data_IF_380989942648
#
_entry.id   IF_380989942648
#
_cell.length_a   1.000
_cell.length_b   1.000
_cell.length_c   1.000
_cell.angle_alpha   90.00
_cell.angle_beta   90.00
_cell.angle_gamma   90.00
#
_symmetry.space_group_name_H-M   'P 1'
#
loop_
_entity.id
_entity.type
_entity.pdbx_description
1 polymer ?
#
# COMPACT_ATOMS: atom_id res chain seq x y z
N UNK A 1 13.05 -11.51 6.72
CA UNK A 1 12.25 -12.30 6.55
C UNK A 1 11.38 -13.08 7.89
N UNK A 2 11.62 -13.56 8.88
CA UNK A 2 10.72 -13.73 10.28
C UNK A 2 9.66 -12.99 10.46
N UNK A 3 9.87 -11.08 10.51
CA UNK A 3 9.33 -10.65 10.97
C UNK A 3 7.51 -10.62 10.27
N UNK A 4 7.85 -10.63 8.56
CA UNK A 4 7.24 -10.67 8.06
C UNK A 4 6.09 -11.92 7.58
N UNK A 5 6.56 -13.12 8.26
CA UNK A 5 5.45 -14.10 7.96
C UNK A 5 4.96 -14.12 9.59
N UNK A 6 5.83 -13.28 10.56
CA UNK A 6 4.87 -13.53 11.97
C UNK A 6 3.51 -12.02 11.72
N UNK A 7 4.19 -10.85 11.01
CA UNK A 7 3.38 -10.08 10.99
C UNK A 7 2.27 -10.40 10.11
N UNK A 8 2.51 -11.22 9.05
CA UNK A 8 1.21 -12.20 8.18
C UNK A 8 0.23 -12.89 8.63
N UNK A 9 1.08 -13.74 9.78
CA UNK A 9 -0.29 -14.37 11.01
C UNK A 9 -0.87 -13.90 11.71
N UNK A 10 -0.35 -12.31 11.71
CA UNK A 10 -0.96 -11.42 12.58
C UNK A 10 -2.21 -10.60 12.17
N UNK A 11 -1.92 -10.80 11.04
CA UNK A 11 -3.03 -9.83 9.71
C UNK A 11 -3.51 -10.33 9.02
N UNK A 12 -4.19 -12.13 9.20
CA UNK A 12 -4.88 -13.32 8.42
C UNK A 12 -6.65 -12.79 8.46
N UNK A 13 -6.79 -12.28 9.42
CA UNK A 13 -8.21 -11.46 9.19
C UNK A 13 -8.44 -10.59 9.15
N UNK A 14 -9.92 -9.91 8.73
CA UNK A 14 -10.18 -8.14 9.12
C UNK A 14 -9.96 -7.36 10.46
N UNK A 15 -10.73 -8.88 11.54
CA UNK A 15 -10.17 -8.07 12.88
C UNK A 15 -9.37 -7.79 13.40
N UNK A 16 -8.26 -9.05 12.87
CA UNK A 16 -7.17 -9.13 13.12
C UNK A 16 -5.90 -7.49 12.60
N UNK A 17 -6.33 -7.27 11.39
CA UNK A 17 -5.50 -6.31 10.63
C UNK A 17 -6.05 -4.60 11.04
N UNK A 18 -7.91 -4.94 11.80
CA UNK A 18 -7.82 -3.78 12.07
C UNK A 18 -7.73 -3.87 14.01
N UNK A 19 -7.60 -5.03 14.83
CA UNK A 19 -5.86 -4.64 16.00
C UNK A 19 -4.91 -4.25 15.61
N UNK A 20 -4.22 -4.71 14.64
CA UNK A 20 -3.41 -4.18 14.22
C UNK A 20 -2.56 -2.94 13.89
N UNK A 21 -3.59 -2.45 12.92
CA UNK A 21 -3.92 -0.91 12.92
C UNK A 21 -3.93 0.04 14.16
N UNK A 22 -4.38 -0.30 14.89
CA UNK A 22 -4.96 0.37 16.14
C UNK A 22 -3.61 0.11 16.80
N UNK A 23 -3.25 -0.95 17.33
CA UNK A 23 -1.92 -0.53 17.49
C UNK A 23 -1.37 0.12 17.50
N UNK A 24 -0.70 -0.02 16.18
CA UNK A 24 0.12 0.45 15.12
C UNK A 24 0.12 2.37 15.57
N UNK A 25 -1.42 2.83 15.89
CA UNK A 25 -1.71 3.96 15.73
C UNK A 25 -1.35 4.59 17.02
N UNK A 26 -1.31 3.65 17.92
CA UNK A 26 -1.31 4.27 19.22
C UNK A 26 0.57 4.35 19.61
N UNK A 27 1.12 3.73 19.10
CA UNK A 27 2.38 3.49 18.84
C UNK A 27 3.35 4.59 17.57
N UNK A 28 2.38 5.57 17.13
CA UNK A 28 2.37 6.72 15.70
C UNK A 28 4.04 5.98 14.63
N UNK A 29 3.26 4.23 14.60
CA UNK A 29 4.09 3.82 13.17
C UNK A 29 3.23 3.36 12.05
N UNK A 30 1.73 3.84 12.32
CA UNK A 30 0.64 3.80 11.48
C UNK A 30 0.77 3.73 9.66
N UNK A 31 1.92 4.43 8.86
CA UNK A 31 2.30 5.07 8.27
C UNK A 31 2.99 3.11 7.41
N UNK A 32 3.98 2.67 8.73
CA UNK A 32 4.34 1.11 8.00
C UNK A 32 3.58 0.34 7.71
N UNK A 33 2.47 0.36 8.90
CA UNK A 33 1.49 -1.00 9.00
C UNK A 33 0.38 -0.64 7.92
N UNK A 34 -0.06 0.36 7.41
CA UNK A 34 -0.74 0.23 6.71
C UNK A 34 -0.10 -0.17 5.23
N UNK A 35 1.23 0.57 4.76
CA UNK A 35 1.91 -0.25 3.52
C UNK A 35 1.73 -1.57 3.96
N UNK A 36 2.59 -2.38 4.89
CA UNK A 36 2.41 -3.27 4.70
C UNK A 36 1.30 -4.09 4.56
N UNK A 37 0.34 -3.78 4.98
CA UNK A 37 -1.11 -4.38 4.79
C UNK A 37 -1.90 -3.72 3.30
N UNK A 38 -1.36 -3.13 2.96
CA UNK A 38 -1.73 -2.48 1.68
C UNK A 38 -0.63 -3.62 0.48
N UNK A 39 0.48 -3.53 0.59
CA UNK A 39 1.21 -4.59 -0.50
C UNK A 39 0.79 -6.08 -0.15
N UNK A 40 0.24 -6.88 1.20
CA UNK A 40 -0.44 -7.84 1.20
C UNK A 40 -1.60 -8.10 0.44
N UNK A 41 -2.43 -6.51 0.28
CA UNK A 41 -3.96 -6.76 -0.65
C UNK A 41 -3.48 -6.36 -1.60
N UNK A 42 -2.50 -5.55 -2.11
CA UNK A 42 -1.86 -5.84 -3.88
C UNK A 42 -1.20 -7.41 -4.18
N UNK A 43 -0.67 -8.16 -3.59
CA UNK A 43 -0.10 -9.06 -4.09
C UNK A 43 -1.24 -10.06 -4.15
N UNK A 44 -2.60 -10.19 -3.64
CA UNK A 44 -3.98 -10.88 -4.21
C UNK A 44 -4.15 -10.17 -5.26
N UNK A 45 -4.76 -8.85 -5.72
CA UNK A 45 -5.42 -7.98 -6.77
C UNK A 45 -3.80 -7.91 -8.02
N UNK A 46 -2.99 -7.40 -8.18
CA UNK A 46 -1.97 -7.59 -8.87
C UNK A 46 -2.27 -6.06 -9.74
N UNK A 47 -3.31 -5.21 -9.56
CA UNK A 47 -3.38 -3.78 -10.12
C UNK A 47 -2.72 -2.98 -9.74
N UNK A 48 -2.37 -3.01 -11.71
CA UNK A 48 -1.63 -1.60 -11.74
C UNK A 48 -1.63 -0.18 -11.07
N UNK A 49 -2.87 0.62 -11.02
CA UNK A 49 -3.40 1.85 -10.11
C UNK A 49 -2.92 1.19 -8.41
N UNK A 50 -3.32 0.33 -8.46
CA UNK A 50 -2.35 -0.24 -6.57
C UNK A 50 -0.96 0.05 -6.77
N UNK A 51 -0.15 -0.30 -7.64
CA UNK A 51 1.51 -0.12 -7.37
C UNK A 51 1.69 1.05 -7.94
N UNK A 52 0.83 1.72 -8.20
CA UNK A 52 0.71 3.18 -8.60
C UNK A 52 0.93 4.14 -7.53
N UNK A 53 -0.11 3.27 -6.67
CA UNK A 53 -0.70 4.34 -5.85
C UNK A 53 0.55 3.91 -4.41
N UNK A 54 0.92 2.75 -4.50
CA UNK A 54 2.04 1.93 -3.23
C UNK A 54 3.03 3.34 -3.35
N UNK A 55 4.11 3.18 -4.94
CA UNK A 55 5.06 3.76 -4.97
C UNK A 55 4.74 5.39 -4.95
N UNK A 56 3.62 5.79 -5.47
CA UNK A 56 4.06 7.41 -5.52
C UNK A 56 3.60 7.80 -3.78
N UNK A 57 3.09 7.38 -3.27
CA UNK A 57 2.57 7.38 -1.75
C UNK A 57 3.82 6.91 -0.96
N UNK A 58 4.38 5.95 -0.51
CA UNK A 58 4.84 5.46 0.43
C UNK A 58 6.41 5.31 -0.23
N UNK A 59 6.93 5.08 -1.28
CA UNK A 59 8.36 4.91 -1.84
C UNK A 59 9.38 6.19 -2.30
N UNK A 60 7.84 7.14 -3.09
CA UNK A 60 8.12 8.72 -3.80
C UNK A 60 8.10 9.68 -2.55
N UNK A 61 6.95 9.87 -2.05
CA UNK A 61 6.80 10.75 -0.92
C UNK A 61 5.71 11.63 -1.31
N UNK A 62 4.85 11.19 -2.40
CA UNK A 62 4.00 11.93 -3.16
C UNK A 62 2.40 11.88 -2.45
N UNK A 63 2.72 12.35 -1.12
CA UNK A 63 1.60 12.03 -0.15
C UNK A 63 0.42 13.65 -0.30
N UNK A 64 -0.89 13.81 -0.03
CA UNK A 64 -1.86 14.70 0.41
C UNK A 64 -1.42 15.14 1.46
N UNK A 65 -1.16 17.25 1.51
CA UNK A 65 -0.86 17.08 2.98
C UNK A 65 -1.56 17.22 3.63
N UNK A 66 -3.08 16.89 3.72
CA UNK A 66 -3.97 16.39 4.87
C UNK A 66 -3.68 14.79 5.13
N UNK A 67 -3.21 14.11 4.76
CA UNK A 67 -2.85 13.07 5.19
C UNK A 67 -1.49 12.83 5.38
N UNK A 68 -0.07 14.08 5.54
CA UNK A 68 0.63 14.32 6.45
C UNK A 68 0.88 14.82 7.41
N UNK A 69 -0.65 16.04 7.58
CA UNK A 69 -0.92 16.46 8.81
C UNK A 69 -0.29 15.86 10.25
N UNK A 70 -0.46 16.34 11.31
CA UNK A 70 -0.51 15.24 12.29
C UNK A 70 0.30 14.36 12.19
N UNK A 71 1.44 14.26 11.26
CA UNK A 71 2.83 12.74 11.23
C UNK A 71 1.51 11.39 10.58
N UNK A 72 0.30 11.79 10.25
CA UNK A 72 -0.50 10.54 9.86
C UNK A 72 0.11 9.19 9.16
N UNK A 73 0.59 10.20 7.75
CA UNK A 73 0.91 9.50 6.82
C UNK A 73 2.81 10.03 6.40
N UNK A 74 3.73 8.93 6.07
CA UNK A 74 5.14 9.47 5.87
C UNK A 74 5.37 8.47 4.49
N UNK A 75 6.91 8.88 4.32
CA UNK A 75 7.04 7.87 3.24
C UNK A 75 7.97 6.45 4.54
N UNK A 76 7.38 5.65 3.80
CA UNK A 76 7.95 4.10 4.77
C UNK A 76 9.15 4.10 4.75
N UNK A 77 9.74 3.52 6.10
CA UNK A 77 11.17 4.32 6.38
C UNK A 77 11.92 2.89 6.09
N UNK A 78 12.68 3.07 4.81
CA UNK A 78 13.22 2.13 4.42
C UNK A 78 14.70 2.81 3.37
N UNK A 79 15.70 1.61 3.61
CA UNK A 79 17.11 2.65 2.88
C UNK A 79 16.85 3.49 1.53
N UNK A 80 17.52 4.31 1.36
CA UNK A 80 17.58 5.22 -0.02
C UNK A 80 17.57 4.58 -1.07
N UNK A 81 18.94 3.50 -0.96
CA UNK A 81 18.95 2.24 -1.99
C UNK A 81 18.09 1.71 -2.17
N UNK A 82 17.29 0.75 -1.16
CA UNK A 82 15.97 0.31 -1.39
C UNK A 82 15.24 1.07 -2.11
N UNK A 83 14.62 2.53 -1.52
CA UNK A 83 13.59 3.19 -2.21
C UNK A 83 14.00 3.25 -3.34
N UNK A 84 15.28 3.93 -4.27
CA UNK A 84 15.44 3.83 -5.56
C UNK A 84 15.57 2.87 -6.45
N UNK A 85 15.69 1.51 -5.67
CA UNK A 85 15.53 0.25 -6.59
C UNK A 85 14.11 -0.26 -6.54
N UNK A 86 13.38 0.23 -5.46
CA UNK A 86 11.71 -0.16 -5.44
C UNK A 86 11.18 0.48 -6.55
N UNK A 87 11.26 1.82 -6.63
CA UNK A 87 10.58 2.76 -7.16
C UNK A 87 10.95 2.44 -9.24
N UNK A 88 12.33 2.78 -9.16
CA UNK A 88 12.86 1.74 -10.73
C UNK A 88 12.18 1.07 -11.22
N UNK A 89 12.05 0.09 -10.29
CA UNK A 89 11.69 -1.88 -10.60
C UNK A 89 10.21 -1.20 -10.67
N UNK A 90 9.43 -0.68 -9.78
CA UNK A 90 7.56 -0.63 -9.82
C UNK A 90 7.71 0.22 -11.33
N UNK A 91 8.17 1.17 -11.26
CA UNK A 91 7.92 2.36 -13.12
C UNK A 91 8.26 1.61 -14.13
N UNK A 92 9.22 0.61 -13.97
CA UNK A 92 9.33 -0.38 -15.40
C UNK A 92 8.33 -1.15 -15.57
N UNK A 93 7.71 -2.19 -14.18
CA UNK A 93 6.78 -2.91 -14.28
C UNK A 93 5.55 -2.43 -14.95
N UNK A 94 5.38 -1.14 -14.14
CA UNK A 94 4.04 -0.60 -14.78
C UNK A 94 4.09 -0.29 -16.14
N UNK A 95 5.12 0.37 -16.48
CA UNK A 95 5.24 0.63 -18.05
C UNK A 95 5.44 -0.56 -19.00
N UNK A 96 6.03 -1.51 -18.32
CA UNK A 96 5.74 -3.20 -19.32
C UNK A 96 4.64 -3.46 -19.66
N UNK A 97 3.51 -3.16 -18.18
CA UNK A 97 2.53 -4.06 -18.43
C UNK A 97 1.41 -2.83 -18.70
N UNK A 98 0.94 -3.23 -20.29
CA UNK A 98 0.54 -2.46 -21.50
C UNK A 98 -0.58 -1.14 -20.82
N UNK A 99 -0.55 0.23 -21.31
CA UNK A 99 -1.14 1.54 -20.58
C UNK A 99 -2.91 0.89 -21.12
N UNK A 100 -3.39 1.34 -19.75
CA UNK A 100 -4.64 0.63 -19.65
C UNK A 100 -5.63 2.39 -20.69
N UNK A 101 -6.84 1.25 -20.96
CA UNK A 101 -7.84 2.54 -21.85
C UNK A 101 -7.32 3.80 -21.04
N UNK A 102 -7.50 3.64 -19.88
CA UNK A 102 -7.56 5.24 -19.30
C UNK A 102 -5.95 6.29 -19.54
N UNK A 103 -5.05 5.30 -19.57
CA UNK A 103 -3.51 5.93 -19.63
C UNK A 103 -3.61 6.35 -21.11
N UNK A 104 -4.34 5.88 -22.09
CA UNK A 104 -4.26 6.22 -23.46
C UNK A 104 -5.40 7.29 -23.69
N UNK A 105 -6.43 7.50 -22.85
CA UNK A 105 -7.50 8.54 -23.02
C UNK A 105 -6.93 9.94 -22.12
N UNK A 106 -5.95 9.78 -21.35
CA UNK A 106 -5.23 10.84 -21.00
C UNK A 106 -4.30 11.62 -21.75
N UNK A 107 -3.79 11.35 -22.51
CA UNK A 107 -2.67 11.36 -23.78
C UNK A 107 -2.78 11.29 -24.87
N UNK A 108 -4.15 10.90 -25.54
CA UNK A 108 -4.56 11.09 -26.80
C UNK A 108 -5.38 11.75 -26.96
N UNK A 109 -5.74 13.58 -27.13
CA UNK A 109 -6.64 13.94 -27.87
C UNK A 109 -7.18 13.91 -29.02
N UNK A 110 -8.60 13.84 -28.72
CA UNK A 110 -9.48 13.28 -30.10
C UNK A 110 -9.11 12.71 -31.49
N UNK A 111 -9.46 11.41 -31.70
CA UNK A 111 -9.17 10.88 -32.93
C UNK A 111 -9.63 9.75 -33.06
N UNK A 112 -10.71 9.33 -33.94
CA UNK A 112 -12.01 8.39 -33.92
C UNK A 112 -11.04 7.06 -34.96
N UNK A 113 -9.25 7.32 -35.48
CA UNK A 113 -8.95 6.29 -35.68
C UNK A 113 -7.95 5.01 -35.03
N UNK A 114 -8.30 5.64 -33.53
CA UNK A 114 -7.84 4.50 -32.16
C UNK A 114 -8.79 3.23 -32.50
N UNK A 115 -10.00 3.09 -32.48
CA UNK A 115 -10.72 2.20 -32.23
C UNK A 115 -10.73 0.92 -32.53
N UNK A 116 -10.31 0.82 -33.76
CA UNK A 116 -9.81 -0.63 -34.58
C UNK A 116 -9.03 -1.03 -34.32
N UNK A 117 -8.03 -0.57 -34.00
CA UNK A 117 -6.14 -1.00 -33.64
C UNK A 117 -6.10 -1.49 -32.30
N UNK A 118 -7.19 -1.41 -31.35
CA UNK A 118 -7.24 -1.78 -29.72
C UNK A 118 -7.55 -3.42 -29.83
N UNK A 119 -8.12 -3.93 -30.66
CA UNK A 119 -9.05 -5.15 -30.48
C UNK A 119 -8.19 -6.70 -30.78
N UNK A 120 -6.50 -6.03 -31.65
CA UNK A 120 -5.72 -7.25 -31.21
C UNK A 120 -4.94 -7.33 -30.88
N UNK A 121 -4.95 -6.43 -29.70
CA UNK A 121 -3.47 -6.72 -28.92
C UNK A 121 -4.13 -7.84 -27.82
N UNK A 122 -3.53 -8.75 -28.02
CA UNK A 122 -3.94 -10.48 -27.24
C UNK A 122 -3.96 -9.53 -25.24
N UNK A 123 -4.32 -10.09 -24.93
CA UNK A 123 -5.12 -10.28 -23.88
C UNK A 123 -3.59 -10.87 -23.18
N UNK A 124 -2.61 -9.72 -22.77
CA UNK A 124 -1.04 -10.19 -22.23
C UNK A 124 -1.80 -10.29 -20.88
N UNK A 125 -1.85 -10.87 -19.62
CA UNK A 125 -1.86 -10.87 -18.25
C UNK A 125 -1.75 -9.63 -17.94
N UNK A 126 -2.43 -8.18 -17.49
CA UNK A 126 -2.28 -7.38 -17.29
C UNK A 126 -2.42 -7.16 -16.13
N UNK A 127 -1.61 -8.21 -14.97
CA UNK A 127 -1.23 -8.30 -13.79
C UNK A 127 0.44 -7.68 -13.60
N UNK A 128 0.30 -6.84 -12.25
CA UNK A 128 2.21 -6.99 -12.26
C UNK A 128 2.29 -8.30 -11.30
N UNK A 129 3.93 -8.53 -11.06
CA UNK A 129 4.18 -9.31 -10.35
C UNK A 129 3.92 -8.73 -8.95
N UNK A 130 3.50 -9.65 -8.21
CA UNK A 130 2.79 -9.24 -6.49
C UNK A 130 3.88 -9.09 -5.83
N UNK A 131 4.73 -9.90 -6.40
CA UNK A 131 6.20 -9.33 -5.21
C UNK A 131 7.17 -8.30 -5.44
N UNK A 132 6.81 -7.33 -6.18
CA UNK A 132 7.37 -6.06 -6.36
C UNK A 132 7.35 -5.00 -5.16
N UNK A 133 6.96 -5.43 -4.18
CA UNK A 133 7.44 -4.51 -3.16
C UNK A 133 7.49 -4.93 -1.69
N UNK A 134 8.17 -6.66 -2.33
CA UNK A 134 8.27 -7.60 -1.22
C UNK A 134 9.31 -7.18 0.02
N UNK A 135 10.64 -6.59 -0.90
CA UNK A 135 11.74 -6.49 -0.33
C UNK A 135 11.76 -4.80 0.54
N UNK A 136 10.98 -3.93 0.16
CA UNK A 136 10.47 -2.26 1.02
C UNK A 136 9.40 -3.13 2.15
N UNK A 137 8.47 -3.97 1.86
CA UNK A 137 7.76 -4.29 2.60
C UNK A 137 8.38 -5.57 4.13
N UNK A 138 9.48 -6.03 3.43
CA UNK A 138 10.46 -6.75 4.98
C UNK A 138 10.78 -5.86 5.43
N UNK A 139 11.55 -4.53 4.97
CA UNK A 139 12.15 -3.65 5.49
C UNK A 139 10.98 -2.61 6.84
N UNK A 140 9.92 -2.26 6.25
CA UNK A 140 9.24 -1.54 6.50
C UNK A 140 8.46 -2.81 8.09
N UNK A 141 8.15 -4.08 7.89
CA UNK A 141 7.94 -4.99 8.95
C UNK A 141 9.29 -4.87 9.93
N UNK A 142 10.52 -4.99 9.56
CA UNK A 142 11.56 -5.06 10.79
C UNK A 142 11.07 -4.05 11.42
N UNK A 143 11.47 -2.65 10.77
CA UNK A 143 10.80 -1.14 11.81
C UNK A 143 9.71 -1.28 12.27
N UNK A 144 8.44 -2.25 12.32
CA UNK A 144 7.72 -2.49 12.94
C UNK A 144 7.97 -3.10 14.60
N UNK A 145 8.49 -4.29 14.27
CA UNK A 145 9.34 -4.71 15.32
C UNK A 145 10.68 -4.37 16.01
N UNK A 146 11.29 -3.67 15.44
CA UNK A 146 12.44 -2.65 16.04
C UNK A 146 11.88 -1.27 17.00
N UNK A 147 11.25 -0.52 16.46
CA UNK A 147 10.66 0.93 16.70
C UNK A 147 9.50 0.59 17.92
N UNK A 148 8.70 -0.67 18.41
CA UNK A 148 8.17 -1.00 19.79
C UNK A 148 8.97 -1.98 20.21
N UNK A 149 10.28 -1.45 21.52
CA UNK A 149 10.39 -2.50 22.51
C UNK A 149 9.06 -3.39 23.00
N UNK A 150 9.36 -4.41 22.38
CA UNK A 150 8.45 -5.43 22.80
C UNK A 150 7.45 -5.57 21.91
N UNK A 151 7.08 -5.41 20.69
CA UNK A 151 5.90 -5.35 19.66
C UNK A 151 5.59 -6.83 19.92
N UNK A 152 6.17 -7.62 19.97
CA UNK A 152 5.93 -9.56 20.43
C UNK A 152 6.15 -9.78 21.24
N UNK A 153 5.94 -8.87 22.25
CA UNK A 153 5.77 -9.13 23.82
C UNK A 153 4.04 -8.79 24.31
N UNK A 154 3.90 -7.36 23.65
CA UNK A 154 2.78 -6.49 24.07
C UNK A 154 1.39 -6.80 23.06
N UNK A 155 2.05 -6.80 22.19
CA UNK A 155 0.83 -6.95 20.66
C UNK A 155 0.57 -8.44 20.61
N UNK A 156 -1.13 -8.05 20.73
CA UNK A 156 -2.20 -9.71 20.55
C UNK A 156 -3.50 -9.59 19.75
N UNK A 157 -2.74 -10.30 18.73
CA UNK A 157 -3.69 -10.17 17.78
C UNK A 157 -5.38 -10.00 17.56
N UNK A 158 -5.49 -10.73 18.77
CA UNK A 158 -7.51 -11.02 18.98
C UNK A 158 -7.38 -10.20 19.78
N UNK A 159 -6.06 -8.93 20.34
CA UNK A 159 -6.71 -8.08 21.24
C UNK A 159 -7.63 -7.44 20.84
N UNK A 160 -8.29 -6.20 21.97
CA UNK A 160 -8.85 -4.92 21.39
C UNK A 160 -7.88 -3.67 22.08
N UNK A 161 -7.98 -3.36 20.64
CA UNK A 161 -7.00 -1.85 20.98
C UNK A 161 -8.15 -0.80 20.59
N UNK A 162 -7.95 0.45 20.89
CA UNK A 162 -8.46 1.58 20.51
C UNK A 162 -7.20 2.37 19.24
N UNK A 163 -8.17 3.24 18.53
CA UNK A 163 -7.48 3.82 17.67
C UNK A 163 -6.39 5.21 18.54
N UNK A 164 -5.92 5.53 17.95
CA UNK A 164 -5.05 6.96 18.32
C UNK A 164 -6.23 7.87 18.29
N UNK A 165 -7.09 9.01 18.98
CA UNK A 165 -7.66 9.74 18.81
C UNK A 165 -7.14 11.17 17.81
N UNK A 166 -5.86 11.45 17.72
CA UNK A 166 -5.13 12.02 16.63
C UNK A 166 -5.13 11.88 15.25
N UNK A 167 -5.32 10.70 14.85
CA UNK A 167 -5.73 10.62 13.78
C UNK A 167 -7.15 10.38 13.26
N UNK A 168 -7.93 10.57 14.25
CA UNK A 168 -9.49 10.08 13.46
C UNK A 168 -9.99 10.90 12.36
N UNK A 169 -9.71 12.57 12.27
CA UNK A 169 -10.17 12.91 11.21
C UNK A 169 -9.45 12.79 10.06
N UNK A 170 -8.63 12.08 9.74
CA UNK A 170 -7.84 11.66 8.28
C UNK A 170 -7.81 10.15 7.93
N UNK A 171 -8.62 9.25 8.81
CA UNK A 171 -8.81 7.95 8.72
C UNK A 171 -10.18 8.33 7.58
N UNK A 172 -11.05 8.79 7.48
CA UNK A 172 -12.21 8.96 6.69
C UNK A 172 -11.61 9.07 5.00
N UNK A 173 -10.48 10.27 5.01
CA UNK A 173 -9.56 10.86 3.79
C UNK A 173 -9.32 9.45 3.32
N UNK A 174 -8.04 8.86 4.29
CA UNK A 174 -7.75 7.42 3.47
C UNK A 174 -8.48 6.84 3.08
N UNK A 175 -9.76 6.38 3.68
CA UNK A 175 -10.33 5.33 3.15
C UNK A 175 -11.54 5.98 1.86
N UNK A 176 -11.36 7.08 1.58
CA UNK A 176 -11.26 7.79 -0.05
C UNK A 176 -10.97 7.32 -0.97
N UNK A 177 -9.56 7.72 -0.28
CA UNK A 177 -8.25 7.22 -1.49
C UNK A 177 -8.01 6.23 -1.49
N UNK A 178 -7.97 4.79 -1.01
CA UNK A 178 -7.93 4.12 -1.25
C UNK A 178 -8.83 3.17 -1.81
N UNK A 179 -10.18 3.58 -1.79
CA UNK A 179 -11.43 3.01 -2.51
C UNK A 179 -11.09 3.92 -4.12
N UNK A 180 -10.56 4.84 -3.97
CA UNK A 180 -10.49 5.35 -5.47
C UNK A 180 -9.71 4.58 -6.02
N UNK A 181 -8.80 3.70 -5.63
CA UNK A 181 -7.49 3.09 -6.37
C UNK A 181 -7.89 1.12 -6.09
N UNK A 182 -9.16 1.52 -5.44
CA UNK A 182 -10.19 0.20 -5.58
C UNK A 182 -9.04 -0.87 -4.32
N UNK A 183 -8.65 -0.45 -3.47
CA UNK A 183 -8.43 -1.26 -2.55
C UNK A 183 -9.57 -1.27 -1.30
N UNK A 184 -9.97 -1.76 -0.82
CA UNK A 184 -10.86 -1.98 0.25
C UNK A 184 -10.67 -2.06 1.99
N UNK A 185 -11.03 -1.13 2.18
CA UNK A 185 -10.46 -0.47 3.06
C UNK A 185 -11.29 -1.74 4.86
N UNK A 186 -12.33 -1.60 4.56
CA UNK A 186 -12.91 -2.68 5.66
C UNK A 186 -12.41 -3.71 5.55
N UNK A 187 -11.87 -5.01 4.14
CA UNK A 187 -10.77 -5.80 3.96
C UNK A 187 -9.81 -5.34 5.04
N UNK A 188 -9.02 -4.37 4.69
CA UNK A 188 -8.00 -3.95 5.30
C UNK A 188 -7.80 -3.79 6.92
N UNK A 189 -9.07 -3.22 7.55
CA UNK A 189 -9.00 -3.31 8.81
C UNK A 189 -9.07 -1.98 9.45
N UNK A 190 -9.26 -1.09 8.21
CA UNK A 190 -8.72 0.86 8.23
C UNK A 190 -9.97 0.98 7.85
N UNK A 191 -11.18 1.57 9.66
CA UNK A 191 -11.90 1.91 9.71
C UNK A 191 -12.59 2.90 10.93
#
# INVERSE_FOLDING_TARGET
MADKQKLQSFTNTPTRRHTFYCYCTQRFVQDQAIFFLLVDAFRESRLKRQAVFLNDWFIEGNIPQALQDNAYLGIVNISQKLKEFTSTGTSQAISNVGRTFADKRAKHGGGVSGFFGALKQKMGDTKLDGNLFDSAQSQAAGMLGDTSQGFDTIYKPDGTYQPSGVFAAQVPLLRKELKAVNFDPDSLGIY
#
